data_IF_178151860152
#
_entry.id   IF_178151860152
#
_cell.length_a   1.000
_cell.length_b   1.000
_cell.length_c   1.000
_cell.angle_alpha   90.00
_cell.angle_beta   90.00
_cell.angle_gamma   90.00
#
_symmetry.space_group_name_H-M   'P 1'
#
loop_
_entity.id
_entity.type
_entity.pdbx_description
1 polymer ?
#
# COMPACT_ATOMS: atom_id res chain seq x y z
N UNK A 1 -9.67 -21.70 -15.28
CA UNK A 1 -8.47 -21.31 -16.57
C UNK A 1 -7.27 -20.46 -15.83
N UNK A 2 -5.91 -20.77 -15.27
CA UNK A 2 -5.00 -19.89 -14.88
C UNK A 2 -4.90 -18.79 -15.54
N UNK A 3 -5.42 -17.15 -15.76
CA UNK A 3 -5.18 -16.24 -16.29
C UNK A 3 -3.23 -16.27 -16.17
N UNK A 4 -2.69 -16.67 -17.44
CA UNK A 4 -1.17 -16.24 -17.53
C UNK A 4 -0.74 -14.79 -17.04
N UNK A 5 0.04 -14.74 -15.87
CA UNK A 5 0.35 -13.20 -15.78
C UNK A 5 1.18 -13.18 -16.35
N UNK A 6 1.29 -12.16 -17.38
CA UNK A 6 2.02 -11.63 -18.24
C UNK A 6 2.95 -10.42 -17.80
N UNK A 7 4.13 -10.57 -17.26
CA UNK A 7 4.87 -9.09 -16.84
C UNK A 7 4.58 -8.06 -18.30
N UNK A 8 4.58 -6.63 -17.61
CA UNK A 8 4.62 -5.47 -18.77
C UNK A 8 5.74 -5.72 -19.22
N UNK A 9 7.00 -5.95 -18.51
CA UNK A 9 8.36 -5.97 -19.40
C UNK A 9 8.47 -7.06 -20.23
N UNK A 10 7.94 -7.97 -19.80
CA UNK A 10 8.10 -9.15 -20.98
C UNK A 10 7.09 -9.00 -22.69
N UNK A 11 6.42 -7.74 -22.43
CA UNK A 11 5.26 -7.88 -24.01
C UNK A 11 6.28 -7.01 -24.79
N UNK A 12 5.82 -7.48 -25.82
CA UNK A 12 6.61 -6.64 -26.93
C UNK A 12 6.20 -5.03 -26.97
N UNK A 13 7.38 -4.20 -27.55
CA UNK A 13 7.20 -3.06 -27.68
C UNK A 13 6.47 -2.30 -27.80
N UNK A 14 5.70 -2.90 -29.39
CA UNK A 14 4.31 -2.58 -29.73
C UNK A 14 3.16 -2.57 -28.30
N UNK A 15 2.57 -3.41 -27.78
CA UNK A 15 1.99 -3.48 -26.91
C UNK A 15 2.10 -2.48 -25.49
N UNK A 16 3.56 -2.61 -25.23
CA UNK A 16 4.18 -1.79 -23.86
C UNK A 16 4.13 -0.07 -24.50
N UNK A 17 3.96 0.49 -25.81
CA UNK A 17 4.15 1.48 -26.21
C UNK A 17 2.20 1.70 -26.37
N UNK A 18 1.58 0.56 -26.69
CA UNK A 18 -0.27 0.91 -26.74
C UNK A 18 -0.34 1.35 -25.30
N UNK A 19 0.03 0.45 -24.64
CA UNK A 19 -0.43 1.19 -23.06
C UNK A 19 -0.09 2.02 -22.63
N UNK A 20 1.00 2.59 -22.46
CA UNK A 20 1.60 3.76 -21.97
C UNK A 20 1.01 4.85 -23.14
N UNK A 21 0.44 4.86 -23.94
CA UNK A 21 -0.68 6.12 -24.92
C UNK A 21 -1.52 5.37 -24.19
N UNK A 22 -2.37 5.25 -23.54
CA UNK A 22 -3.16 4.80 -22.57
C UNK A 22 -3.34 5.53 -21.49
N UNK A 23 -2.05 5.55 -20.34
CA UNK A 23 -2.12 6.55 -19.47
C UNK A 23 -1.43 7.96 -19.68
N UNK A 24 -0.17 8.19 -20.76
CA UNK A 24 -0.28 9.38 -21.01
C UNK A 24 -1.72 9.76 -21.21
N UNK A 25 -2.43 9.65 -22.61
CA UNK A 25 -3.97 9.98 -22.51
C UNK A 25 -4.99 10.23 -21.42
N UNK A 26 -4.84 8.96 -20.19
CA UNK A 26 -5.77 9.21 -18.86
C UNK A 26 -4.83 10.50 -17.96
N UNK A 27 -3.80 10.65 -17.96
CA UNK A 27 -2.73 11.89 -17.15
C UNK A 27 -3.31 12.99 -17.52
N UNK A 28 -3.30 12.99 -19.33
CA UNK A 28 -3.38 14.77 -19.99
C UNK A 28 -5.42 14.55 -19.68
N UNK A 29 -5.66 13.70 -19.71
CA UNK A 29 -7.57 14.04 -19.60
C UNK A 29 -7.73 14.66 -18.06
N UNK A 30 -6.92 14.01 -16.80
CA UNK A 30 -7.36 14.52 -16.00
C UNK A 30 -6.59 15.59 -15.00
N UNK A 31 -5.53 16.25 -15.75
CA UNK A 31 -4.44 17.20 -15.84
C UNK A 31 -5.02 18.36 -15.19
N UNK A 32 -6.40 18.62 -15.10
CA UNK A 32 -7.18 19.79 -14.54
C UNK A 32 -7.59 19.53 -12.89
N UNK A 33 -6.91 18.34 -12.79
CA UNK A 33 -7.12 17.48 -11.39
C UNK A 33 -6.29 17.49 -10.72
N UNK A 34 -4.97 16.76 -11.43
CA UNK A 34 -4.22 16.36 -11.10
C UNK A 34 -2.61 16.53 -11.49
N UNK A 35 -2.62 17.99 -12.33
CA UNK A 35 -1.36 19.05 -12.82
C UNK A 35 -1.03 18.54 -13.82
N UNK A 36 -1.20 16.61 -14.24
CA UNK A 36 -0.68 16.46 -15.04
C UNK A 36 0.41 15.87 -15.63
N UNK A 37 1.02 15.41 -14.19
CA UNK A 37 2.29 14.90 -14.33
C UNK A 37 2.31 13.18 -14.17
N UNK A 38 1.29 13.22 -13.15
CA UNK A 38 0.60 11.76 -12.74
C UNK A 38 -1.15 11.88 -12.94
N UNK A 39 -1.46 10.36 -12.97
CA UNK A 39 -2.62 10.08 -12.69
C UNK A 39 -3.04 9.21 -10.80
N UNK A 40 -3.78 9.62 -10.32
CA UNK A 40 -4.44 8.62 -9.29
C UNK A 40 -6.02 8.41 -9.53
N UNK A 41 -5.85 7.16 -8.86
CA UNK A 41 -7.66 6.53 -8.84
C UNK A 41 -8.30 7.62 -7.64
N UNK A 42 -7.97 8.12 -7.14
CA UNK A 42 -8.16 8.28 -5.27
C UNK A 42 -9.40 9.57 -5.51
N UNK A 43 -9.77 9.72 -4.65
CA UNK A 43 -10.97 10.82 -4.92
C UNK A 43 -10.25 12.25 -4.37
N UNK A 44 -9.64 12.86 -4.70
CA UNK A 44 -8.54 13.94 -4.73
C UNK A 44 -9.59 15.28 -3.84
N UNK A 45 -10.99 15.43 -4.26
CA UNK A 45 -11.34 16.20 -2.90
C UNK A 45 -11.28 15.61 -1.33
N UNK A 46 -11.82 14.45 -1.68
CA UNK A 46 -11.94 13.67 -0.27
C UNK A 46 -10.12 13.47 0.38
N UNK A 47 -9.77 12.92 -0.15
CA UNK A 47 -7.88 12.97 0.19
C UNK A 47 -7.27 14.58 0.56
N UNK A 48 -7.36 15.59 -0.45
CA UNK A 48 -7.10 16.64 0.21
C UNK A 48 -7.99 16.87 1.33
N UNK A 49 -9.28 17.18 1.47
CA UNK A 49 -10.30 17.66 2.89
C UNK A 49 -9.81 16.71 3.77
N UNK A 50 -9.35 15.59 3.51
CA UNK A 50 -8.96 14.26 4.97
C UNK A 50 -8.04 14.96 5.64
N UNK A 51 -7.15 15.95 5.34
CA UNK A 51 -5.75 16.58 5.61
C UNK A 51 -4.88 15.47 6.41
N UNK A 52 -4.99 13.94 5.98
CA UNK A 52 -4.56 12.98 6.19
C UNK A 52 -4.05 11.90 4.99
N UNK A 53 -3.70 12.46 4.28
CA UNK A 53 -3.07 11.76 2.65
C UNK A 53 -1.98 11.23 3.06
N UNK A 54 -1.22 10.26 3.27
CA UNK A 54 -0.36 9.71 3.15
C UNK A 54 0.16 8.24 2.89
N UNK A 55 -0.53 7.97 2.12
CA UNK A 55 -0.44 6.78 0.43
C UNK A 55 -1.16 6.90 -0.27
N UNK A 56 -0.67 6.78 -1.19
CA UNK A 56 -1.35 6.46 -2.87
C UNK A 56 -1.14 5.66 -3.79
N UNK A 57 -1.67 5.19 -4.86
CA UNK A 57 -0.96 4.40 -6.04
C UNK A 57 -1.30 5.50 -7.11
N UNK A 58 -0.21 5.61 -7.43
CA UNK A 58 -0.34 6.73 -9.06
C UNK A 58 0.47 6.17 -9.90
N UNK A 59 0.40 6.60 -11.54
CA UNK A 59 0.77 6.10 -12.33
C UNK A 59 1.50 7.24 -12.91
N UNK A 60 2.69 7.35 -13.89
CA UNK A 60 3.49 8.10 -14.10
C UNK A 60 4.69 8.12 -15.27
N UNK A 61 4.28 8.97 -16.58
CA UNK A 61 5.35 8.35 -17.92
C UNK A 61 7.08 8.32 -17.15
N UNK A 62 7.56 7.31 -17.72
CA UNK A 62 9.08 7.09 -17.52
C UNK A 62 9.61 8.09 -19.02
N UNK A 63 11.18 7.88 -18.90
CA UNK A 63 12.01 8.20 -19.72
C UNK A 63 11.40 8.09 -21.20
N UNK A 64 11.86 6.46 -21.45
CA UNK A 64 10.98 5.92 -22.36
C UNK A 64 9.73 5.52 -22.66
N UNK A 65 9.34 6.25 -24.31
CA UNK A 65 8.15 6.88 -24.52
C UNK A 65 7.00 4.98 -24.28
N UNK A 66 7.77 3.83 -24.09
CA UNK A 66 6.92 2.60 -24.04
C UNK A 66 6.79 1.88 -22.16
N UNK A 67 7.10 2.93 -21.74
CA UNK A 67 7.62 2.91 -20.05
C UNK A 67 6.59 3.88 -19.19
N UNK A 68 5.85 3.02 -18.84
CA UNK A 68 5.13 4.01 -17.56
C UNK A 68 5.20 3.16 -16.17
N UNK A 69 5.24 3.98 -14.96
CA UNK A 69 5.61 3.79 -13.51
C UNK A 69 4.31 3.36 -13.00
N UNK A 70 4.37 2.35 -12.30
CA UNK A 70 3.02 1.85 -11.28
C UNK A 70 3.44 1.90 -9.78
N UNK A 71 3.18 3.08 -9.60
CA UNK A 71 3.42 3.50 -8.04
C UNK A 71 3.38 3.63 -6.47
N UNK A 72 3.77 2.93 -5.78
CA UNK A 72 2.88 3.19 -4.37
C UNK A 72 3.70 4.04 -3.65
N UNK A 73 3.17 5.16 -3.54
CA UNK A 73 3.89 6.19 -2.67
C UNK A 73 3.28 6.58 -1.20
N UNK A 74 4.05 6.68 -0.19
CA UNK A 74 3.89 6.80 1.11
C UNK A 74 4.54 7.82 1.92
N UNK A 75 4.59 7.85 3.10
CA UNK A 75 5.30 9.03 3.65
C UNK A 75 5.61 8.13 4.05
N UNK A 76 6.93 8.78 5.60
CA UNK A 76 8.02 8.02 6.21
C UNK A 76 7.11 7.59 7.35
N UNK A 77 6.51 8.17 7.93
CA UNK A 77 5.60 8.23 8.62
C UNK A 77 4.66 6.47 8.49
N UNK A 78 3.41 6.25 7.91
CA UNK A 78 3.25 5.15 6.95
C UNK A 78 4.48 3.90 6.55
N UNK A 79 5.59 4.39 6.08
CA UNK A 79 6.80 2.97 6.29
C UNK A 79 6.97 2.77 7.24
N UNK A 80 6.89 3.75 8.25
CA UNK A 80 7.27 3.13 9.71
C UNK A 80 6.47 2.65 10.57
N UNK A 81 5.07 2.81 10.33
CA UNK A 81 3.94 2.04 11.09
C UNK A 81 4.01 0.36 10.32
N UNK A 82 3.81 0.45 8.68
CA UNK A 82 4.00 -0.82 8.24
C UNK A 82 4.97 -1.58 8.62
N UNK A 83 6.20 -1.17 8.87
CA UNK A 83 7.02 -2.29 9.12
C UNK A 83 7.58 -2.61 10.47
N UNK A 84 6.72 -1.60 11.75
CA UNK A 84 6.28 -2.19 12.88
C UNK A 84 5.67 -3.26 13.15
N UNK A 85 4.18 -2.75 12.39
CA UNK A 85 2.76 -3.76 12.39
C UNK A 85 3.29 -5.00 11.65
N UNK A 86 4.28 -5.09 10.15
CA UNK A 86 4.57 -6.38 9.94
C UNK A 86 5.57 -6.93 11.09
N UNK A 87 6.81 -6.33 11.46
CA UNK A 87 7.26 -7.10 12.71
C UNK A 87 6.47 -7.88 14.04
N UNK A 88 5.78 -6.82 14.32
CA UNK A 88 4.70 -7.56 15.64
C UNK A 88 3.64 -8.43 15.32
N UNK A 89 3.42 -8.22 13.74
CA UNK A 89 2.37 -9.67 13.19
C UNK A 89 3.08 -10.92 13.14
N UNK A 90 4.06 -10.93 12.38
CA UNK A 90 5.40 -12.12 12.22
C UNK A 90 5.56 -12.39 13.77
N UNK A 91 5.90 -11.90 14.82
CA UNK A 91 5.59 -12.17 15.92
C UNK A 91 4.48 -12.91 16.34
N UNK A 92 4.06 -12.51 16.74
CA UNK A 92 2.43 -12.64 16.90
C UNK A 92 2.24 -13.87 16.36
N UNK A 93 2.34 -14.47 15.18
CA UNK A 93 2.20 -15.44 14.35
C UNK A 93 3.42 -17.00 14.90
N UNK A 94 4.54 -16.23 14.76
CA UNK A 94 5.41 -17.12 15.32
C UNK A 94 5.32 -17.87 17.06
N UNK A 95 4.25 -16.97 17.26
CA UNK A 95 3.62 -17.49 18.83
C UNK A 95 2.80 -18.82 18.55
N UNK A 96 2.18 -18.74 17.69
CA UNK A 96 1.11 -19.60 17.56
C UNK A 96 1.35 -21.38 17.05
N UNK A 97 0.68 -21.91 16.87
CA UNK A 97 1.00 -23.54 16.39
C UNK A 97 0.81 -23.53 15.43
N UNK A 98 0.78 -24.47 14.42
CA UNK A 98 0.95 -24.40 13.28
C UNK A 98 -0.72 -24.65 12.45
N UNK A 99 -1.77 -25.08 13.39
CA UNK A 99 -3.14 -24.74 13.05
C UNK A 99 -3.43 -23.77 13.19
N UNK A 100 -3.34 -23.17 14.52
CA UNK A 100 -3.68 -21.66 14.65
C UNK A 100 -2.98 -20.55 13.48
N UNK A 101 -1.92 -20.35 13.42
CA UNK A 101 -1.07 -19.83 12.17
C UNK A 101 -1.74 -19.95 10.96
N UNK A 102 -2.30 -21.17 10.40
CA UNK A 102 -3.14 -21.63 9.06
C UNK A 102 -4.58 -20.66 9.08
N UNK A 103 -5.05 -21.03 10.61
CA UNK A 103 -6.76 -20.47 10.71
C UNK A 103 -6.44 -18.79 10.72
N UNK A 104 -5.49 -18.36 11.71
CA UNK A 104 -5.42 -17.06 11.39
C UNK A 104 -5.16 -16.19 9.97
N UNK A 105 -4.54 -16.90 8.92
CA UNK A 105 -4.22 -16.43 7.42
C UNK A 105 -5.22 -16.92 6.66
N UNK A 106 -6.19 -17.92 7.24
CA UNK A 106 -7.56 -18.01 6.07
C UNK A 106 -8.44 -17.10 6.03
N UNK A 107 -8.69 -16.25 4.52
CA UNK A 107 -9.63 -15.69 4.85
C UNK A 107 -10.94 -16.91 4.55
N UNK A 108 -11.82 -16.24 5.17
CA UNK A 108 -13.43 -16.50 5.28
C UNK A 108 -14.43 -15.54 4.30
N UNK A 109 -14.77 -16.39 3.13
CA UNK A 109 -16.06 -15.29 2.15
C UNK A 109 -17.66 -16.25 2.35
N UNK A 110 -18.25 -15.63 2.37
CA UNK A 110 -19.89 -15.77 2.45
C UNK A 110 -20.19 -15.34 1.34
N UNK A 111 -21.22 -16.19 0.61
CA UNK A 111 -21.38 -15.79 -0.42
C UNK A 111 -22.64 -15.12 -0.35
N UNK A 112 -23.35 -14.39 -0.54
CA UNK A 112 -24.52 -13.74 -0.64
C UNK A 112 -25.68 -14.20 -1.22
N UNK A 113 -26.70 -14.58 -1.35
CA UNK A 113 -27.35 -15.21 -2.30
C UNK A 113 -28.60 -14.52 -2.79
N UNK A 114 -29.04 -14.44 -3.91
CA UNK A 114 -30.47 -13.94 -4.25
C UNK A 114 -30.99 -14.85 -3.90
N UNK A 115 -32.56 -14.44 -3.98
CA UNK A 115 -33.76 -15.21 -4.36
C UNK A 115 -34.24 -16.07 -4.68
N UNK A 116 -33.53 -16.14 -5.82
CA UNK A 116 -33.46 -17.57 -6.53
C UNK A 116 -32.30 -18.51 -6.80
N UNK A 117 -31.29 -18.43 -5.38
CA UNK A 117 -30.17 -18.95 -5.13
C UNK A 117 -28.73 -19.25 -5.60
N UNK A 118 -29.16 -17.92 -6.57
CA UNK A 118 -27.50 -17.47 -7.33
C UNK A 118 -26.87 -16.58 -6.34
N UNK A 119 -25.50 -16.67 -6.47
CA UNK A 119 -24.61 -15.82 -5.71
C UNK A 119 -24.10 -14.48 -6.43
N UNK A 120 -24.70 -13.40 -5.70
CA UNK A 120 -24.88 -12.32 -6.31
C UNK A 120 -23.26 -11.50 -5.77
N UNK A 121 -22.77 -11.75 -4.74
CA UNK A 121 -22.16 -11.07 -4.11
C UNK A 121 -21.05 -12.06 -3.00
N UNK A 122 -19.86 -11.51 -2.65
CA UNK A 122 -19.59 -12.39 -1.43
C UNK A 122 -18.88 -11.17 -0.63
N UNK A 123 -19.52 -11.64 0.47
CA UNK A 123 -18.88 -10.63 2.59
C UNK A 123 -18.04 -11.45 2.78
N UNK A 124 -16.90 -10.38 3.52
CA UNK A 124 -16.25 -10.77 4.16
C UNK A 124 -16.45 -11.60 5.54
N UNK A 125 -16.48 -12.84 5.76
CA UNK A 125 -16.77 -13.25 7.09
C UNK A 125 -15.98 -13.16 8.15
N UNK A 126 -16.33 -12.29 8.71
CA UNK A 126 -16.04 -11.44 10.23
C UNK A 126 -15.05 -12.32 11.25
N UNK A 127 -14.68 -12.98 11.35
CA UNK A 127 -14.07 -14.42 12.72
C UNK A 127 -14.61 -13.94 13.94
N UNK A 128 -15.01 -14.48 14.41
CA UNK A 128 -14.89 -13.65 16.18
C UNK A 128 -13.51 -13.95 16.35
N UNK A 129 -12.62 -13.01 17.03
CA UNK A 129 -11.17 -13.00 17.63
C UNK A 129 -11.89 -13.65 18.53
N UNK A 130 -10.64 -15.26 18.84
CA UNK A 130 -10.87 -15.55 19.69
C UNK A 130 -9.11 -15.25 20.57
N UNK A 131 -9.61 -15.78 22.15
CA UNK A 131 -8.31 -14.83 22.66
C UNK A 131 -7.71 -16.25 23.46
N UNK A 132 -6.28 -16.35 22.63
CA UNK A 132 -5.49 -17.45 22.75
C UNK A 132 -4.53 -17.38 24.23
N UNK A 133 -4.26 -18.82 24.53
CA UNK A 133 -3.64 -18.42 25.97
C UNK A 133 -2.29 -18.50 25.50
N UNK A 134 -1.60 -18.72 24.18
CA UNK A 134 -0.04 -18.46 23.48
C UNK A 134 0.45 -16.80 23.73
N UNK A 135 -1.19 -16.35 23.06
CA UNK A 135 -1.33 -14.77 23.33
C UNK A 135 -1.60 -13.77 24.55
N UNK A 136 -1.24 -14.07 25.17
CA UNK A 136 -1.77 -13.73 27.18
C UNK A 136 -3.56 -13.71 27.08
N UNK A 137 -3.83 -14.69 26.51
CA UNK A 137 -5.13 -14.19 26.16
C UNK A 137 -5.76 -12.71 25.33
N UNK A 138 -5.15 -12.19 24.46
CA UNK A 138 -5.38 -11.54 23.36
C UNK A 138 -5.80 -12.23 22.05
N UNK A 139 -6.39 -11.07 21.39
CA UNK A 139 -6.19 -11.98 19.91
C UNK A 139 -5.03 -11.59 19.23
N UNK A 140 -4.83 -11.96 18.23
CA UNK A 140 -3.89 -11.95 17.01
C UNK A 140 -3.57 -10.49 16.64
N UNK A 141 -4.43 -9.71 16.45
CA UNK A 141 -4.43 -8.64 16.41
C UNK A 141 -3.93 -7.35 17.62
N UNK A 142 -4.79 -7.77 18.34
CA UNK A 142 -4.92 -6.93 20.19
C UNK A 142 -3.30 -7.27 20.05
N UNK A 143 -2.42 -8.49 20.07
CA UNK A 143 -1.19 -8.78 20.54
C UNK A 143 -0.29 -8.05 19.86
N UNK A 144 -0.59 -7.96 18.47
CA UNK A 144 0.29 -7.14 17.22
C UNK A 144 0.48 -5.92 17.71
N UNK A 145 -1.11 -5.27 17.72
CA UNK A 145 -1.38 -3.60 18.21
C UNK A 145 -0.11 -3.40 19.12
N UNK A 146 -0.39 -4.22 20.34
CA UNK A 146 0.61 -4.01 21.52
C UNK A 146 2.26 -4.14 21.51
N UNK A 147 2.27 -4.70 20.50
CA UNK A 147 3.75 -5.36 20.09
C UNK A 147 4.25 -4.07 19.39
N UNK A 148 3.68 -3.81 18.77
CA UNK A 148 4.07 -2.48 17.59
C UNK A 148 4.42 -1.30 18.45
N UNK A 149 3.38 -0.88 19.19
CA UNK A 149 3.38 0.37 20.86
C UNK A 149 5.30 0.04 21.43
N UNK A 150 5.17 -1.24 21.66
CA UNK A 150 6.54 -1.62 22.57
C UNK A 150 7.77 -1.56 21.67
N UNK A 151 7.98 -1.87 20.12
CA UNK A 151 8.79 -1.54 19.87
C UNK A 151 9.32 -0.36 18.99
N UNK A 152 7.50 0.56 18.56
CA UNK A 152 8.17 1.94 18.09
C UNK A 152 8.63 2.44 19.46
N UNK A 153 8.49 2.25 21.00
CA UNK A 153 8.88 2.97 21.79
C UNK A 153 10.52 2.58 22.68
N UNK A 154 10.74 1.30 22.28
CA UNK A 154 11.76 0.52 22.67
C UNK A 154 13.28 0.19 21.46
N UNK A 155 12.75 0.29 20.72
CA UNK A 155 13.81 0.11 19.50
C UNK A 155 13.03 0.58 18.34
N UNK A 156 12.74 1.64 17.72
CA UNK A 156 11.71 2.20 16.36
C UNK A 156 12.89 1.08 15.59
N UNK A 157 12.68 0.80 14.18
CA UNK A 157 13.26 0.31 13.00
C UNK A 157 13.68 1.58 12.42
N UNK A 158 14.69 2.36 11.77
CA UNK A 158 15.12 3.31 11.06
C UNK A 158 14.62 3.35 9.99
N UNK A 159 13.83 4.08 9.15
CA UNK A 159 13.23 4.29 7.76
C UNK A 159 13.96 5.17 7.37
N UNK A 160 14.24 4.90 5.71
CA UNK A 160 15.16 5.56 4.85
C UNK A 160 14.15 5.67 3.53
N UNK A 161 13.73 7.06 3.45
CA UNK A 161 13.21 7.65 2.03
C UNK A 161 13.99 7.27 0.80
N UNK A 162 13.21 7.27 -0.38
CA UNK A 162 14.26 7.03 -1.36
C UNK A 162 13.03 5.89 -2.42
N UNK A 163 13.52 5.06 -3.38
CA UNK A 163 12.72 4.69 -4.50
C UNK A 163 12.97 3.15 -4.43
N UNK A 164 12.28 2.34 -4.59
CA UNK A 164 12.18 0.94 -4.70
C UNK A 164 11.46 0.23 -5.97
N UNK A 165 12.22 -0.28 -7.31
CA UNK A 165 11.55 -0.89 -7.88
C UNK A 165 11.29 -2.04 -7.69
N UNK A 166 9.63 -2.57 -7.98
CA UNK A 166 8.98 -3.53 -7.84
C UNK A 166 8.97 -4.53 -9.20
N UNK A 167 9.56 -5.61 -9.67
CA UNK A 167 9.11 -6.40 -10.37
C UNK A 167 7.77 -7.06 -10.15
N UNK A 168 7.84 -7.65 -11.62
CA UNK A 168 6.12 -8.75 -11.23
C UNK A 168 4.97 -7.84 -11.63
N UNK A 169 5.19 -6.67 -11.64
CA UNK A 169 4.12 -5.74 -12.59
C UNK A 169 3.25 -6.84 -13.96
N UNK A 170 2.26 -6.51 -14.20
CA UNK A 170 1.61 -6.76 -15.30
C UNK A 170 1.10 -5.44 -16.09
N UNK A 171 0.80 -4.52 -15.18
CA UNK A 171 1.16 -3.07 -15.78
C UNK A 171 1.59 -2.20 -15.14
N UNK A 172 2.43 -1.56 -16.40
CA UNK A 172 3.56 -0.50 -15.66
C UNK A 172 5.00 -1.53 -15.23
N UNK A 173 5.90 -0.70 -14.89
CA UNK A 173 6.97 -1.01 -14.00
C UNK A 173 6.65 -0.64 -12.37
N UNK A 174 6.52 -1.33 -11.43
CA UNK A 174 6.49 -1.16 -9.84
C UNK A 174 7.48 -0.74 -9.74
N UNK A 175 7.00 0.08 -8.54
CA UNK A 175 7.69 1.32 -7.73
C UNK A 175 6.97 1.32 -6.45
N UNK A 176 8.08 1.60 -5.38
CA UNK A 176 7.46 2.19 -3.97
C UNK A 176 8.30 2.90 -3.78
N UNK A 177 7.75 4.55 -3.19
CA UNK A 177 8.46 5.62 -3.26
C UNK A 177 8.46 6.01 -1.45
N UNK A 178 9.04 5.84 -1.14
CA UNK A 178 8.52 6.61 0.31
C UNK A 178 9.53 8.07 0.67
N UNK A 179 8.13 9.30 0.70
CA UNK A 179 9.07 10.45 0.42
C UNK A 179 9.01 10.95 2.60
N UNK A 180 10.10 11.90 2.52
CA UNK A 180 9.87 12.95 3.84
C UNK A 180 9.26 13.91 3.72
N UNK A 181 7.73 13.35 4.13
CA UNK A 181 6.63 14.35 4.64
C UNK A 181 5.49 14.05 5.38
N UNK A 182 5.27 14.79 6.25
CA UNK A 182 3.91 14.61 6.65
C UNK A 182 2.97 13.75 6.40
N UNK A 183 2.86 14.51 5.31
CA UNK A 183 1.41 14.20 4.26
C UNK A 183 1.69 14.61 3.24
N UNK A 184 1.24 13.48 2.44
CA UNK A 184 0.75 13.58 0.62
C UNK A 184 0.08 14.96 0.10
N UNK A 185 0.79 15.91 -0.85
CA UNK A 185 0.10 16.65 -1.52
C UNK A 185 0.21 16.15 -3.48
N UNK A 186 -0.01 17.26 -3.84
CA UNK A 186 0.31 17.23 -5.34
C UNK A 186 1.25 18.02 -5.29
N UNK A 187 2.35 18.52 -4.81
CA UNK A 187 3.42 19.07 -5.09
C UNK A 187 4.46 18.33 -4.67
N UNK A 188 4.14 17.58 -3.51
CA UNK A 188 5.20 16.08 -2.90
C UNK A 188 5.58 15.31 -4.24
N UNK A 189 4.10 14.52 -4.71
CA UNK A 189 4.10 13.69 -5.52
C UNK A 189 4.78 13.94 -6.78
N UNK A 190 4.14 15.30 -7.65
CA UNK A 190 4.95 15.80 -8.62
C UNK A 190 7.23 16.17 -8.37
N UNK A 191 6.99 16.12 -7.03
CA UNK A 191 8.54 16.74 -6.99
C UNK A 191 9.62 15.02 -6.85
N UNK A 192 8.99 14.13 -5.96
CA UNK A 192 9.37 13.38 -5.59
C UNK A 192 9.21 12.18 -7.33
N UNK A 193 8.36 12.64 -8.42
CA UNK A 193 8.49 11.98 -9.57
C UNK A 193 9.51 12.58 -9.88
N UNK A 194 9.23 14.01 -10.13
CA UNK A 194 10.88 14.91 -10.65
C UNK A 194 12.18 14.78 -10.50
N UNK A 195 12.54 14.25 -8.89
CA UNK A 195 13.68 13.46 -8.40
C UNK A 195 14.13 12.41 -8.53
N UNK A 196 13.00 10.88 -8.73
CA UNK A 196 13.18 9.74 -9.59
C UNK A 196 13.98 10.00 -10.47
N UNK A 197 13.13 11.08 -11.77
CA UNK A 197 13.64 10.74 -13.08
C UNK A 197 14.49 11.37 -12.90
N UNK A 198 15.15 12.76 -12.45
CA UNK A 198 16.29 13.35 -12.32
C UNK A 198 17.28 12.38 -12.03
N UNK A 199 17.56 10.97 -11.12
CA UNK A 199 18.02 10.32 -10.48
C UNK A 199 18.48 9.22 -11.89
N UNK A 200 17.55 9.22 -12.93
CA UNK A 200 17.75 7.99 -14.11
C UNK A 200 16.71 7.04 -13.45
N UNK A 201 15.43 7.02 -12.94
CA UNK A 201 14.48 5.89 -12.71
C UNK A 201 15.26 4.58 -12.16
N UNK A 202 16.31 4.86 -10.72
CA UNK A 202 16.75 3.36 -10.56
C UNK A 202 16.32 3.63 -8.95
N UNK A 203 16.74 2.22 -8.58
CA UNK A 203 16.71 2.26 -7.04
C UNK A 203 17.52 3.27 -6.26
N UNK A 204 17.04 3.78 -5.39
CA UNK A 204 17.79 4.94 -4.61
C UNK A 204 17.50 5.12 -3.41
N UNK A 205 18.29 5.28 -1.86
CA UNK A 205 17.99 5.65 -0.60
C UNK A 205 18.87 6.64 0.16
N UNK A 206 18.10 7.26 1.08
CA UNK A 206 18.58 8.33 1.75
C UNK A 206 19.79 7.74 2.73
N UNK A 207 21.21 8.40 2.59
CA UNK A 207 22.12 7.85 3.40
C UNK A 207 21.57 8.03 5.13
N UNK A 208 20.92 9.66 4.83
CA UNK A 208 19.95 9.67 6.92
C UNK A 208 18.55 9.35 7.33
N UNK A 209 18.32 8.43 8.11
CA UNK A 209 17.13 7.82 8.59
C UNK A 209 15.98 8.97 8.30
N UNK A 210 14.42 9.04 7.93
CA UNK A 210 13.80 9.92 8.08
C UNK A 210 13.32 10.60 9.60
N UNK A 211 13.05 11.69 9.83
CA UNK A 211 12.18 11.71 10.85
C UNK A 211 10.94 11.64 11.03
N UNK A 212 10.37 10.59 11.62
CA UNK A 212 9.27 9.34 12.19
C UNK A 212 8.87 9.83 13.36
N UNK A 213 7.16 10.19 13.24
CA UNK A 213 6.88 10.70 14.56
C UNK A 213 5.65 9.52 14.69
N UNK A 214 6.06 8.64 15.25
CA UNK A 214 4.65 7.49 16.13
C UNK A 214 3.37 8.04 16.67
N UNK A 215 2.60 8.10 16.37
CA UNK A 215 1.52 8.42 16.98
C UNK A 215 0.82 7.41 17.46
N UNK A 216 0.16 7.47 18.44
CA UNK A 216 -0.78 6.20 19.17
C UNK A 216 -1.68 6.13 18.64
N UNK A 217 -1.84 6.30 17.60
CA UNK A 217 -3.51 6.21 16.92
C UNK A 217 -3.46 4.90 16.30
N UNK A 218 -4.35 4.19 17.05
CA UNK A 218 -4.74 3.12 16.37
C UNK A 218 -6.38 3.19 15.68
N UNK A 219 -5.39 2.82 14.23
CA UNK A 219 -6.15 2.91 13.13
C UNK A 219 -7.30 1.73 12.99
N UNK A 220 -7.13 0.77 13.85
CA UNK A 220 -7.91 -0.18 14.22
C UNK A 220 -9.39 0.34 15.36
N UNK A 221 -9.74 1.13 15.57
CA UNK A 221 -10.78 1.89 16.42
C UNK A 221 -11.76 0.88 15.20
N UNK A 222 -12.73 -0.07 15.98
CA UNK A 222 -13.93 -0.74 16.18
C UNK A 222 -14.57 0.29 14.62
N UNK A 223 -14.98 0.08 13.83
CA UNK A 223 -16.26 0.73 13.12
C UNK A 223 -17.44 1.02 14.53
N UNK A 224 -17.32 1.43 14.70
CA UNK A 224 -18.82 1.56 16.06
C UNK A 224 -19.61 1.21 15.58
N UNK A 225 -20.32 0.67 16.44
CA UNK A 225 -21.53 -0.22 16.19
C UNK A 225 -22.63 1.25 16.21
N UNK A 226 -23.40 0.93 15.26
CA UNK A 226 -24.07 2.22 14.62
C UNK A 226 -25.91 1.81 16.00
N UNK A 227 -25.87 2.87 16.52
CA UNK A 227 -27.14 2.65 17.51
C UNK A 227 -28.26 2.51 16.92
#
# INVERSE_FOLDING_TARGET
MARNHVLFTSLSRRKRRSATLKIKNLIYKERAVWGGVFYDECEHDAAVASGGWTWSDIVFLGRDPVVFWNAEIITANVAFSDEIEEVAFNEALLRLDAASQRQAMHLDFIPDINRDGKTISYTWGRKPQRNDSQLEGLSISDFADKRAREIARTNPPPVYCGYRILPGYAAGIGLKMVVDAEVLSRSVIESAIADFLARGEQNWFSDVPALVHYIDNIYCKPLNEAS
#
